data_IF_722916862191
#
_entry.id   IF_722916862191
#
_cell.length_a   1.000
_cell.length_b   1.000
_cell.length_c   1.000
_cell.angle_alpha   90.00
_cell.angle_beta   90.00
_cell.angle_gamma   90.00
#
_symmetry.space_group_name_H-M   'P 1'
#
loop_
_entity.id
_entity.type
_entity.pdbx_description
1 polymer ?
#
# COMPACT_ATOMS: atom_id res chain seq x y z
N UNK A 1 -10.45 36.31 29.80
CA UNK A 1 -9.95 35.41 29.75
C UNK A 1 -9.06 34.45 27.88
N UNK A 2 -8.46 34.43 28.11
CA UNK A 2 -7.86 34.03 26.14
C UNK A 2 -8.44 32.06 26.40
N UNK A 3 -9.09 31.82 25.61
CA UNK A 3 -9.17 30.49 25.26
C UNK A 3 -8.16 30.20 24.97
N UNK A 4 -7.47 29.01 25.18
CA UNK A 4 -6.40 28.48 25.02
C UNK A 4 -6.85 27.59 23.61
N UNK A 5 -6.91 27.81 22.72
CA UNK A 5 -7.28 26.69 21.57
C UNK A 5 -6.70 25.76 21.31
N UNK A 6 -6.99 24.82 21.72
CA UNK A 6 -5.76 23.29 21.43
C UNK A 6 -6.07 22.91 19.57
N UNK A 7 -4.95 23.41 19.27
CA UNK A 7 -5.00 22.50 18.03
C UNK A 7 -5.48 21.37 17.66
N UNK A 8 -6.28 21.03 16.95
CA UNK A 8 -6.79 19.98 16.60
C UNK A 8 -5.92 19.14 15.57
N UNK A 9 -6.01 17.69 16.17
CA UNK A 9 -5.03 17.08 15.61
C UNK A 9 -5.39 16.68 13.98
N UNK A 10 -4.63 17.15 13.26
CA UNK A 10 -4.85 17.29 11.64
C UNK A 10 -4.56 16.20 11.27
N UNK A 11 -5.36 15.19 10.60
CA UNK A 11 -4.62 13.56 10.12
C UNK A 11 -4.54 14.08 8.36
N UNK A 12 -3.50 13.58 7.88
CA UNK A 12 -2.74 13.90 6.74
C UNK A 12 -2.21 11.77 5.96
N UNK A 13 -3.71 12.11 4.82
CA UNK A 13 -3.51 10.94 3.91
C UNK A 13 -2.78 11.19 2.84
N UNK A 14 -1.99 9.99 2.65
CA UNK A 14 -0.93 10.28 1.96
C UNK A 14 -0.79 8.64 0.91
N UNK A 15 -0.76 8.88 -0.63
CA UNK A 15 -0.24 7.27 -1.08
C UNK A 15 1.27 7.45 -1.10
N UNK A 16 1.30 6.23 -0.61
CA UNK A 16 2.98 5.95 -0.42
C UNK A 16 3.28 5.26 -1.99
N UNK A 17 2.43 4.27 -2.12
CA UNK A 17 3.29 4.14 -3.86
C UNK A 17 1.94 3.40 -4.34
N UNK A 18 2.43 3.12 -5.43
CA UNK A 18 1.24 1.92 -6.72
C UNK A 18 1.73 0.96 -6.75
N UNK A 19 1.43 -0.13 -6.62
CA UNK A 19 1.77 -1.58 -6.56
C UNK A 19 1.80 -1.58 -8.62
N UNK A 20 3.07 -2.03 -9.63
CA UNK A 20 2.80 -2.37 -10.67
C UNK A 20 3.14 -3.85 -11.16
N UNK A 21 2.17 -4.01 -12.05
CA UNK A 21 2.37 -4.96 -12.70
C UNK A 21 2.90 -5.21 -14.68
N UNK A 22 4.28 -5.12 -14.55
CA UNK A 22 4.79 -4.68 -15.90
C UNK A 22 5.37 -3.24 -15.77
N UNK A 23 4.91 -2.69 -16.89
CA UNK A 23 4.76 -1.19 -16.88
C UNK A 23 3.37 -0.76 -16.81
N UNK A 24 2.61 -1.46 -16.34
CA UNK A 24 1.22 -0.53 -15.73
C UNK A 24 0.96 -0.63 -14.38
N UNK A 25 0.02 0.03 -13.92
CA UNK A 25 -0.22 -0.32 -12.60
C UNK A 25 -1.21 -1.31 -12.45
N UNK A 26 -1.21 -2.20 -11.11
CA UNK A 26 -1.65 -3.40 -11.04
C UNK A 26 -3.30 -2.74 -10.61
N UNK A 27 -4.24 -3.59 -11.20
CA UNK A 27 -5.48 -3.37 -11.16
C UNK A 27 -5.88 -3.08 -9.69
N UNK A 28 -5.16 -4.58 -8.99
CA UNK A 28 -5.89 -4.97 -7.31
C UNK A 28 -4.94 -5.97 -7.23
N UNK A 29 -5.00 -5.94 -5.74
CA UNK A 29 -4.85 -7.16 -5.18
C UNK A 29 -5.60 -7.73 -3.90
N UNK A 30 -5.99 -8.44 -4.00
CA UNK A 30 -7.29 -8.72 -3.25
C UNK A 30 -6.25 -9.63 -1.79
N UNK A 31 -6.29 -9.62 -0.42
CA UNK A 31 -5.93 -10.37 0.73
C UNK A 31 -4.50 -10.64 0.70
N UNK A 32 -3.76 -9.46 0.41
CA UNK A 32 -2.10 -9.43 0.97
C UNK A 32 -2.17 -8.98 2.16
N UNK A 33 -0.74 -9.99 2.04
CA UNK A 33 -0.48 -9.61 3.97
C UNK A 33 0.73 -8.41 3.92
N UNK A 34 0.99 -7.53 4.57
CA UNK A 34 1.76 -6.24 4.96
C UNK A 34 2.75 -6.72 6.07
N UNK A 35 4.04 -5.97 6.59
CA UNK A 35 4.60 -6.02 7.38
C UNK A 35 6.09 -4.91 6.97
N UNK A 36 6.50 -4.75 8.49
CA UNK A 36 7.51 -3.96 8.19
C UNK A 36 8.88 -4.79 8.71
N UNK A 37 10.23 -4.56 7.67
CA UNK A 37 11.47 -4.86 8.52
C UNK A 37 12.53 -4.00 7.75
N UNK A 38 13.84 -3.91 8.45
CA UNK A 38 14.22 -3.04 8.09
C UNK A 38 14.09 -1.38 8.10
N UNK A 39 13.04 -1.27 8.64
CA UNK A 39 12.33 -0.23 8.08
C UNK A 39 11.94 0.10 6.33
N UNK A 40 11.54 -1.20 5.44
CA UNK A 40 10.85 -1.62 4.34
C UNK A 40 9.62 -1.69 4.68
N UNK A 41 8.52 -1.07 4.58
CA UNK A 41 7.39 -1.97 4.43
C UNK A 41 7.37 -2.46 3.13
N UNK A 42 7.00 -3.86 3.58
CA UNK A 42 6.67 -5.39 2.90
C UNK A 42 5.52 -5.88 2.62
N UNK A 43 5.10 -5.58 1.42
CA UNK A 43 3.66 -6.56 1.01
C UNK A 43 3.59 -7.49 0.08
N UNK A 44 3.01 -8.37 0.16
CA UNK A 44 3.01 -9.67 -0.05
C UNK A 44 2.02 -10.65 -0.27
N UNK A 45 1.84 -11.60 -1.70
CA UNK A 45 1.10 -12.78 -1.49
C UNK A 45 -0.28 -12.32 -1.72
N UNK A 46 -1.58 -12.93 -1.62
CA UNK A 46 -2.82 -12.50 -2.13
C UNK A 46 -3.30 -13.21 -3.28
N UNK A 47 -4.62 -12.51 -3.48
CA UNK A 47 -4.78 -12.86 -5.37
C UNK A 47 -4.76 -12.27 -6.18
N UNK A 48 -4.20 -12.02 -7.16
CA UNK A 48 -3.40 -11.08 -7.98
C UNK A 48 -4.99 -11.25 -9.75
N UNK A 49 -5.71 -10.72 -10.14
CA UNK A 49 -6.32 -10.54 -11.30
C UNK A 49 -5.75 -9.55 -12.11
N UNK A 50 -4.86 -9.81 -12.80
CA UNK A 50 -4.31 -8.96 -14.08
C UNK A 50 -5.42 -8.70 -15.21
N UNK A 51 -6.05 -9.09 -15.54
CA UNK A 51 -6.57 -8.91 -16.35
C UNK A 51 -8.32 -8.26 -16.60
N UNK A 52 -8.73 -8.96 -15.64
CA UNK A 52 -10.45 -8.71 -15.15
C UNK A 52 -10.84 -8.83 -13.96
N UNK A 53 -11.85 -8.21 -13.02
CA UNK A 53 -12.38 -8.66 -11.77
C UNK A 53 -12.54 -9.82 -12.05
N UNK A 54 -12.57 -10.19 -10.28
CA UNK A 54 -13.15 -11.27 -9.76
C UNK A 54 -14.67 -11.50 -10.06
N UNK A 55 -14.94 -10.89 -9.99
CA UNK A 55 -16.95 -11.24 -10.58
C UNK A 55 -16.97 -10.77 -12.03
N UNK A 56 -15.98 -10.65 -13.23
CA UNK A 56 -16.16 -10.68 -14.48
C UNK A 56 -16.25 -12.01 -15.14
N UNK A 57 -14.91 -12.86 -13.77
CA UNK A 57 -14.38 -14.08 -14.63
C UNK A 57 -13.27 -14.02 -14.15
N UNK A 58 -12.58 -13.03 -14.09
CA UNK A 58 -11.04 -12.67 -13.93
C UNK A 58 -10.55 -13.98 -13.33
N UNK A 59 -9.22 -14.68 -14.11
CA UNK A 59 -8.39 -16.01 -13.49
C UNK A 59 -7.45 -15.33 -12.65
N UNK A 60 -7.96 -15.57 -11.33
CA UNK A 60 -6.73 -15.37 -10.35
C UNK A 60 -5.27 -16.01 -10.76
N UNK A 61 -4.22 -15.36 -11.30
CA UNK A 61 -2.79 -15.55 -11.28
C UNK A 61 -2.52 -15.38 -9.90
N UNK A 62 -1.71 -16.25 -9.08
CA UNK A 62 -1.12 -16.14 -7.83
C UNK A 62 0.51 -16.06 -8.40
N UNK A 63 1.14 -15.15 -8.48
CA UNK A 63 2.86 -14.70 -8.71
C UNK A 63 3.12 -15.31 -7.20
N UNK A 64 4.56 -16.24 -7.71
CA UNK A 64 5.18 -16.33 -6.56
C UNK A 64 6.06 -14.95 -5.57
N UNK A 65 5.99 -13.90 -6.61
CA UNK A 65 7.19 -12.70 -6.78
C UNK A 65 6.72 -11.41 -6.34
N UNK A 66 5.51 -11.43 -6.04
CA UNK A 66 5.09 -9.62 -5.62
C UNK A 66 5.60 -9.32 -4.09
N UNK A 67 6.78 -8.34 -4.03
CA UNK A 67 7.54 -8.03 -3.03
C UNK A 67 7.34 -6.57 -3.35
N UNK A 68 6.67 -5.45 -2.88
CA UNK A 68 6.51 -4.84 -3.24
C UNK A 68 7.70 -3.87 -1.47
N UNK A 69 8.91 -3.28 -1.98
CA UNK A 69 8.97 -2.72 -0.64
C UNK A 69 8.85 -1.12 -1.18
N UNK A 70 8.92 -0.29 0.26
CA UNK A 70 8.61 1.13 0.10
C UNK A 70 9.79 1.48 1.46
N UNK A 71 10.82 2.13 1.35
CA UNK A 71 11.11 2.73 2.86
C UNK A 71 10.78 3.70 3.41
N UNK A 72 10.48 3.22 4.26
CA UNK A 72 9.69 4.06 5.54
C UNK A 72 10.96 5.33 6.11
N UNK A 73 10.51 6.78 5.45
CA UNK A 73 11.80 7.85 6.18
C UNK A 73 11.06 8.41 7.63
N UNK A 74 11.83 8.25 8.14
CA UNK A 74 11.70 8.60 10.04
C UNK A 74 11.28 10.37 9.48
N UNK A 75 9.80 10.73 10.04
CA UNK A 75 9.52 12.07 10.21
C UNK A 75 10.85 12.44 11.49
N UNK A 76 11.83 12.54 11.14
CA UNK A 76 12.60 13.79 11.94
C UNK A 76 12.20 15.27 11.88
N UNK A 77 11.43 15.27 12.82
CA UNK A 77 11.15 16.94 13.02
C UNK A 77 12.27 17.37 13.67
N UNK A 78 13.75 18.18 13.15
CA UNK A 78 14.41 18.63 13.98
C UNK A 78 13.96 20.30 13.96
#
# INVERSE_FOLDING_TARGET
>A
MKSDVIAQPSVQWNVATNIMNGDKPSIGFAGMISGISNNKLIVAGGANFPDELPWQGGKNIIPTKYMCWKEIKSNTNG
#
